data_IF_925154146458
#
_entry.id   IF_925154146458
#
_cell.length_a   1.000
_cell.length_b   1.000
_cell.length_c   1.000
_cell.angle_alpha   90.00
_cell.angle_beta   90.00
_cell.angle_gamma   90.00
#
_symmetry.space_group_name_H-M   'P 1'
#
loop_
_entity.id
_entity.type
_entity.pdbx_description
1 polymer ?
#
# COMPACT_ATOMS: atom_id res chain seq x y z
N UNK A 1 9.57 -10.01 1.04
CA UNK A 1 9.24 -8.82 0.76
C UNK A 1 7.73 -8.68 1.48
N UNK A 2 7.29 -6.96 1.78
CA UNK A 2 6.27 -6.89 2.72
C UNK A 2 5.80 -5.44 2.09
N UNK A 3 4.51 -5.66 1.26
CA UNK A 3 4.08 -4.74 0.77
C UNK A 3 3.05 -3.92 1.19
N UNK A 4 3.18 -2.35 1.27
CA UNK A 4 2.36 -1.26 2.05
C UNK A 4 0.93 -0.85 0.65
N UNK A 5 -0.25 -0.86 1.07
CA UNK A 5 -1.13 -0.57 0.16
C UNK A 5 -1.81 0.58 0.81
N UNK A 6 -2.54 1.12 -0.31
CA UNK A 6 -3.36 2.62 0.19
C UNK A 6 -4.02 2.62 -1.20
N UNK A 7 -5.45 2.62 -0.93
CA UNK A 7 -6.66 3.35 -1.63
C UNK A 7 -6.44 4.84 -2.43
N UNK A 8 -6.91 4.97 -3.46
CA UNK A 8 -6.55 6.12 -3.94
C UNK A 8 -7.49 7.27 -3.65
N UNK A 9 -8.50 6.89 -2.68
CA UNK A 9 -9.41 8.22 -2.11
C UNK A 9 -8.64 8.62 -0.83
N UNK A 10 -7.36 8.05 -0.22
CA UNK A 10 -6.66 8.18 0.70
C UNK A 10 -6.08 9.12 0.48
N UNK A 11 -5.57 9.08 -0.64
CA UNK A 11 -4.13 10.51 -1.18
C UNK A 11 -4.99 11.71 -1.50
N UNK A 12 -4.54 12.77 -1.29
CA UNK A 12 -4.83 14.08 -1.65
C UNK A 12 -4.48 13.98 -3.12
N UNK A 13 -5.62 14.91 -4.13
CA UNK A 13 -5.11 15.22 -5.43
C UNK A 13 -3.92 15.49 -6.09
N UNK A 14 -3.60 16.15 -5.08
CA UNK A 14 -1.78 16.63 -5.72
C UNK A 14 -0.84 16.10 -5.36
N UNK A 15 -1.14 14.54 -5.60
CA UNK A 15 -0.07 13.29 -5.13
C UNK A 15 0.32 12.57 -6.24
N UNK A 16 1.68 12.72 -6.49
CA UNK A 16 1.76 12.42 -7.90
C UNK A 16 2.71 10.72 -7.92
N UNK A 17 1.92 9.98 -8.45
CA UNK A 17 2.26 8.34 -8.10
C UNK A 17 3.61 8.68 -9.22
N UNK A 18 4.14 7.50 -9.24
CA UNK A 18 5.16 6.68 -9.96
C UNK A 18 4.90 5.85 -10.51
N UNK A 19 4.23 5.87 -11.87
CA UNK A 19 3.17 4.98 -12.38
C UNK A 19 4.21 3.83 -12.86
N UNK A 20 5.61 3.87 -13.33
CA UNK A 20 6.62 2.99 -13.69
C UNK A 20 6.62 1.57 -12.52
N UNK A 21 6.18 2.15 -11.53
CA UNK A 21 6.18 0.84 -10.20
C UNK A 21 4.87 0.36 -9.67
N UNK A 22 4.25 -0.49 -10.84
CA UNK A 22 2.77 -0.52 -10.53
C UNK A 22 3.33 -2.33 -10.51
N UNK A 23 2.65 -2.76 -9.59
CA UNK A 23 2.73 -4.76 -9.21
C UNK A 23 1.55 -5.27 -9.16
N UNK A 24 1.48 -6.61 -9.59
CA UNK A 24 0.29 -7.24 -9.57
C UNK A 24 0.16 -8.01 -8.69
N UNK A 25 -1.16 -7.79 -7.98
CA UNK A 25 -1.20 -8.33 -6.49
C UNK A 25 -2.49 -9.89 -7.06
N UNK A 26 -2.50 -10.79 -5.96
CA UNK A 26 -2.88 -12.26 -6.13
C UNK A 26 -3.40 -12.48 -4.67
N UNK A 27 -4.27 -13.38 -4.40
CA UNK A 27 -4.53 -13.45 -3.19
C UNK A 27 -5.85 -12.61 -2.47
N UNK A 28 -5.24 -11.48 -2.37
CA UNK A 28 -6.43 -10.61 -1.64
C UNK A 28 -7.69 -10.18 -2.19
N UNK A 29 -8.12 -10.74 -3.51
CA UNK A 29 -9.27 -10.45 -3.94
C UNK A 29 -9.59 -12.25 -4.77
N UNK A 30 -10.63 -11.97 -5.82
CA UNK A 30 -11.07 -13.23 -6.32
C UNK A 30 -10.36 -13.11 -7.57
N UNK A 31 -9.79 -11.87 -7.91
CA UNK A 31 -9.24 -11.17 -9.66
C UNK A 31 -7.48 -10.54 -9.25
N UNK A 32 -6.58 -10.90 -9.96
CA UNK A 32 -5.80 -10.08 -9.96
C UNK A 32 -5.74 -8.86 -10.32
N UNK A 33 -5.05 -8.29 -9.22
CA UNK A 33 -5.14 -6.45 -8.85
C UNK A 33 -3.77 -5.89 -9.53
N UNK A 34 -3.68 -5.22 -10.40
CA UNK A 34 -2.83 -3.99 -10.85
C UNK A 34 -2.83 -2.56 -9.99
N UNK A 35 -1.80 -2.82 -9.26
CA UNK A 35 -1.94 -1.36 -8.75
C UNK A 35 -1.69 -0.32 -9.44
N UNK A 36 -2.11 1.06 -9.21
CA UNK A 36 -2.21 2.28 -9.63
C UNK A 36 -0.42 2.65 -10.22
N UNK A 37 0.61 2.45 -9.12
CA UNK A 37 1.63 3.15 -8.94
C UNK A 37 2.25 2.83 -7.57
N UNK A 38 3.06 3.54 -7.49
CA UNK A 38 4.00 3.90 -5.99
C UNK A 38 3.26 4.90 -5.53
N UNK A 39 3.93 5.32 -4.04
CA UNK A 39 3.90 6.70 -3.93
C UNK A 39 4.96 6.60 -2.45
N UNK A 40 5.80 7.51 -2.18
CA UNK A 40 6.23 7.59 -0.99
C UNK A 40 5.70 8.18 0.12
N UNK A 41 5.63 7.68 1.45
CA UNK A 41 4.48 8.60 2.31
C UNK A 41 5.40 8.61 3.36
N UNK A 42 5.88 9.90 4.54
CA UNK A 42 6.49 10.03 5.46
C UNK A 42 5.48 9.32 6.50
N UNK A 43 6.04 8.23 7.89
CA UNK A 43 5.08 7.80 8.78
C UNK A 43 6.16 8.08 10.02
N UNK A 44 5.72 8.86 10.70
CA UNK A 44 6.98 8.75 11.85
C UNK A 44 8.35 9.57 11.90
N UNK A 45 8.46 9.98 11.00
CA UNK A 45 9.68 10.56 9.97
C UNK A 45 10.51 9.60 8.98
N UNK A 46 9.88 8.22 8.93
CA UNK A 46 10.56 7.40 8.16
C UNK A 46 9.43 7.52 6.89
N UNK A 47 10.42 7.32 5.81
CA UNK A 47 9.44 7.24 4.35
C UNK A 47 9.12 6.15 4.69
N UNK A 48 8.43 5.35 3.52
CA UNK A 48 7.90 4.25 3.30
C UNK A 48 7.00 3.77 2.21
N UNK A 49 7.40 3.48 1.20
CA UNK A 49 6.55 2.98 -0.30
C UNK A 49 5.04 2.46 -0.08
N UNK A 50 4.12 2.85 -0.82
CA UNK A 50 2.81 2.33 -0.46
C UNK A 50 2.93 2.37 -2.00
N UNK A 51 1.85 1.01 -2.22
CA UNK A 51 1.26 0.40 -4.10
C UNK A 51 0.00 1.73 -3.63
N UNK A 52 -0.33 1.80 -4.67
CA UNK A 52 -1.82 2.35 -4.69
C UNK A 52 -2.80 1.81 -4.87
N UNK A 53 -3.76 1.11 -4.93
CA UNK A 53 -5.39 0.45 -5.09
C UNK A 53 -6.32 1.10 -5.57
N UNK A 54 -7.06 0.83 -6.86
CA UNK A 54 -8.09 1.77 -6.98
C UNK A 54 -9.24 1.55 -6.23
N UNK A 55 -10.01 3.00 -6.33
CA UNK A 55 -11.45 2.30 -5.41
C UNK A 55 -12.41 2.07 -5.67
N UNK A 56 -12.13 1.00 -6.76
CA UNK A 56 -13.11 -0.40 -6.97
C UNK A 56 -12.89 -1.27 -6.64
N UNK A 57 -11.69 -1.63 -6.07
CA UNK A 57 -11.25 -2.92 -5.51
C UNK A 57 -11.94 -3.04 -4.57
N UNK A 58 -12.92 -3.99 -4.39
CA UNK A 58 -13.64 -4.67 -3.12
C UNK A 58 -12.91 -5.34 -2.16
N UNK A 59 -12.13 -4.69 -1.44
CA UNK A 59 -11.68 -5.09 0.02
C UNK A 59 -12.05 -4.07 1.40
N UNK A 60 -12.27 -4.46 2.07
CA UNK A 60 -12.74 -3.63 3.74
C UNK A 60 -11.61 -2.76 3.92
N UNK A 61 -10.51 -2.83 3.88
CA UNK A 61 -9.74 -2.39 4.77
C UNK A 61 -8.92 -0.96 3.84
N UNK A 62 -8.90 0.36 3.95
CA UNK A 62 -8.60 1.56 2.80
C UNK A 62 -6.74 1.88 2.77
N UNK A 63 -6.06 1.03 4.10
CA UNK A 63 -4.70 1.21 4.19
C UNK A 63 -4.19 -0.67 4.57
N UNK A 64 -3.25 -0.90 4.11
CA UNK A 64 -2.79 -2.05 4.62
C UNK A 64 -1.34 -1.75 4.69
N UNK A 65 -0.70 -1.87 6.01
CA UNK A 65 0.86 -2.45 6.43
C UNK A 65 1.10 -3.40 6.30
N UNK A 66 2.36 -3.58 5.65
CA UNK A 66 3.40 -5.04 5.30
C UNK A 66 3.70 -5.14 6.18
N UNK A 67 4.49 -6.45 6.18
CA UNK A 67 5.27 -6.91 6.99
C UNK A 67 6.38 -6.35 7.15
N UNK A 68 7.49 -6.13 6.49
CA UNK A 68 8.22 -5.12 6.16
C UNK A 68 8.28 -3.83 7.19
N UNK A 69 7.14 -3.19 6.84
CA UNK A 69 6.71 -1.66 7.37
C UNK A 69 6.81 -1.88 9.62
N UNK A 70 6.13 -3.20 9.37
CA UNK A 70 6.16 -3.25 10.73
C UNK A 70 7.83 -4.09 11.10
N UNK A 71 8.11 -4.74 10.80
CA UNK A 71 9.93 -5.55 10.83
C UNK A 71 10.87 -4.13 11.21
N UNK A 72 10.45 -3.29 10.28
CA UNK A 72 11.44 -1.87 10.12
C UNK A 72 11.02 -1.01 11.64
N UNK A 73 10.15 -1.43 12.02
CA UNK A 73 9.34 -0.43 13.54
C UNK A 73 9.86 -1.42 14.61
N UNK A 74 10.11 -2.78 14.70
CA UNK A 74 10.27 -3.38 16.03
C UNK A 74 8.83 -3.75 16.82
N UNK A 75 7.72 -3.78 15.35
CA UNK A 75 6.36 -4.01 16.11
C UNK A 75 6.13 -5.84 16.59
N UNK A 76 6.36 -5.71 17.67
CA UNK A 76 5.87 -7.23 18.61
C UNK A 76 4.33 -7.63 18.10
N UNK A 77 4.39 -8.91 17.20
CA UNK A 77 3.01 -9.76 17.31
C UNK A 77 3.03 -10.39 18.36
N UNK A 78 2.22 -9.89 19.58
CA UNK A 78 1.91 -10.89 20.65
C UNK A 78 0.23 -10.81 20.72
N UNK A 79 -0.24 -12.28 20.06
CA UNK A 79 -1.06 -12.92 19.88
C UNK A 79 -1.59 -14.05 20.57
#
# INVERSE_FOLDING_TARGET
SGLNLIKQKCLKPTVVLDQSNALCLQGIASETIVTLGAVSISILGKLSEFYVISDSIEFAQDRILGNRFLRERSVILNY
#
